data_IF_464703773340
#
_entry.id   IF_464703773340
#
_cell.length_a   1.000
_cell.length_b   1.000
_cell.length_c   1.000
_cell.angle_alpha   90.00
_cell.angle_beta   90.00
_cell.angle_gamma   90.00
#
_symmetry.space_group_name_H-M   'P 1'
#
loop_
_entity.id
_entity.type
_entity.pdbx_description
1 polymer ?
#
# COMPACT_ATOMS: atom_id res chain seq x y z
N UNK A 1 -22.92 2.64 3.01
CA UNK A 1 -24.06 3.68 2.27
C UNK A 1 -23.40 3.42 0.62
N UNK A 2 -23.94 2.94 -0.24
CA UNK A 2 -23.46 2.64 -1.98
C UNK A 2 -23.63 4.13 -2.37
N UNK A 3 -22.34 4.46 -2.84
CA UNK A 3 -22.26 5.18 -3.88
C UNK A 3 -21.81 5.01 -5.57
N UNK A 4 -22.69 5.19 -6.46
CA UNK A 4 -22.47 4.93 -7.73
C UNK A 4 -23.14 5.75 -8.90
N UNK A 5 -22.72 5.92 -10.11
CA UNK A 5 -23.23 6.64 -11.24
C UNK A 5 -24.65 6.23 -11.49
N UNK A 6 -25.26 7.11 -11.46
CA UNK A 6 -26.91 6.90 -11.63
C UNK A 6 -26.99 6.81 -13.16
N UNK A 7 -26.02 7.04 -13.84
CA UNK A 7 -26.40 6.25 -15.34
C UNK A 7 -26.63 5.09 -15.94
N UNK A 8 -24.81 4.57 -15.19
CA UNK A 8 -24.79 3.50 -15.58
C UNK A 8 -25.78 2.15 -15.14
N UNK A 9 -26.30 2.88 -13.63
CA UNK A 9 -27.25 1.61 -12.67
C UNK A 9 -28.45 1.94 -13.68
N UNK A 10 -29.12 2.89 -13.84
CA UNK A 10 -30.58 2.69 -14.40
C UNK A 10 -30.52 2.17 -16.00
N UNK A 11 -29.11 1.82 -16.76
CA UNK A 11 -29.21 1.35 -18.41
C UNK A 11 -28.71 -0.06 -17.82
N UNK A 12 -28.74 -0.51 -16.77
CA UNK A 12 -28.38 -1.76 -15.90
C UNK A 12 -26.67 -2.47 -16.68
N UNK A 13 -26.21 -1.39 -17.03
CA UNK A 13 -24.57 -1.36 -17.45
C UNK A 13 -23.65 -2.30 -16.12
N UNK A 14 -22.60 -2.79 -16.06
CA UNK A 14 -21.77 -2.93 -15.28
C UNK A 14 -21.27 -1.62 -14.72
N UNK A 15 -21.65 -1.46 -13.34
CA UNK A 15 -20.63 0.02 -12.65
C UNK A 15 -20.06 -0.65 -11.46
N UNK A 16 -19.22 0.42 -11.48
CA UNK A 16 -18.17 0.62 -9.97
C UNK A 16 -19.29 1.38 -8.73
N UNK A 17 -19.09 1.08 -7.64
CA UNK A 17 -19.77 1.72 -6.68
C UNK A 17 -18.61 2.25 -5.56
N UNK A 18 -18.21 2.59 -4.94
CA UNK A 18 -17.97 3.34 -3.59
C UNK A 18 -18.75 3.03 -2.54
N UNK A 19 -18.12 2.25 -1.46
CA UNK A 19 -18.89 1.80 0.02
C UNK A 19 -18.35 3.15 0.79
N UNK A 20 -19.15 3.94 1.40
CA UNK A 20 -19.16 4.76 2.92
C UNK A 20 -19.42 3.92 3.94
N UNK A 21 -18.20 3.80 4.47
CA UNK A 21 -18.02 3.12 6.09
C UNK A 21 -17.46 3.54 7.18
N UNK A 22 -16.41 3.24 8.41
CA UNK A 22 -16.50 3.88 8.90
C UNK A 22 -14.87 4.07 8.80
N UNK A 23 -14.32 3.24 7.66
CA UNK A 23 -12.39 3.47 6.85
C UNK A 23 -12.77 5.02 6.22
N UNK A 24 -13.65 5.40 5.64
CA UNK A 24 -13.76 6.28 4.09
C UNK A 24 -14.67 7.89 4.88
N UNK A 25 -14.98 7.88 6.40
CA UNK A 25 -15.07 9.43 6.98
C UNK A 25 -16.71 8.87 7.40
N UNK A 26 -17.18 8.05 6.92
CA UNK A 26 -18.51 7.47 7.86
C UNK A 26 -18.38 6.35 9.01
N UNK A 27 -17.87 7.69 10.14
CA UNK A 27 -17.04 6.81 11.62
C UNK A 27 -17.98 6.31 12.90
N UNK A 28 -19.40 6.37 12.17
CA UNK A 28 -20.91 6.24 12.59
C UNK A 28 -21.67 4.82 12.21
N UNK A 29 -22.27 4.60 12.70
CA UNK A 29 -23.83 3.17 12.33
C UNK A 29 -24.53 4.28 11.61
N UNK A 30 -25.07 3.87 10.72
CA UNK A 30 -26.10 4.31 9.67
C UNK A 30 -27.88 4.10 11.01
N UNK A 31 -28.40 4.83 11.35
CA UNK A 31 -29.82 5.11 11.85
C UNK A 31 -30.54 3.92 11.14
N UNK A 32 -30.92 2.82 11.35
CA UNK A 32 -32.45 2.24 11.30
C UNK A 32 -33.24 2.51 11.31
N UNK A 33 -34.35 3.64 10.46
CA UNK A 33 -35.68 4.08 10.07
C UNK A 33 -35.31 5.21 10.21
N UNK A 34 -34.24 5.94 10.53
CA UNK A 34 -33.63 7.19 10.27
C UNK A 34 -33.93 7.91 8.52
N UNK A 35 -34.51 9.17 8.66
CA UNK A 35 -34.90 9.95 7.45
C UNK A 35 -33.74 10.15 7.08
N UNK A 36 -33.62 10.24 5.75
CA UNK A 36 -32.48 11.05 5.30
C UNK A 36 -32.92 11.96 4.22
N UNK A 37 -32.20 13.52 4.70
CA UNK A 37 -33.01 14.74 3.61
C UNK A 37 -32.03 14.98 2.63
N UNK A 38 -32.38 15.72 1.41
CA UNK A 38 -31.33 16.10 0.62
C UNK A 38 -31.99 17.65 0.50
N UNK A 39 -31.41 18.40 1.03
CA UNK A 39 -31.69 19.84 0.19
C UNK A 39 -31.02 20.27 -1.12
N UNK A 40 -31.67 21.91 -0.92
CA UNK A 40 -31.87 22.61 -2.75
C UNK A 40 -30.07 22.49 -2.98
N UNK A 41 -29.38 22.84 -1.75
CA UNK A 41 -27.81 22.63 -2.18
C UNK A 41 -27.01 21.36 -2.37
N UNK A 42 -27.91 20.36 -2.70
CA UNK A 42 -26.97 19.17 -2.63
C UNK A 42 -26.12 18.74 -1.62
N UNK A 43 -26.29 19.37 -0.29
CA UNK A 43 -26.72 18.06 0.54
C UNK A 43 -27.18 17.29 1.31
N UNK A 44 -26.63 15.84 1.11
CA UNK A 44 -27.57 14.84 1.99
C UNK A 44 -27.18 14.96 3.18
N UNK A 45 -28.17 14.38 4.35
CA UNK A 45 -27.59 14.48 5.20
C UNK A 45 -28.22 13.41 6.01
N UNK A 46 -27.37 12.22 6.73
CA UNK A 46 -28.00 11.27 6.99
C UNK A 46 -27.66 10.72 8.09
N UNK A 47 -28.68 10.60 8.80
CA UNK A 47 -28.68 10.10 10.51
C UNK A 47 -27.75 9.15 10.97
N UNK A 48 -27.12 9.02 12.05
CA UNK A 48 -26.36 8.02 12.69
C UNK A 48 -26.53 7.83 14.15
N UNK A 49 -26.27 7.17 14.79
CA UNK A 49 -26.54 6.79 16.18
C UNK A 49 -25.96 7.43 16.99
N UNK A 50 -25.39 8.69 16.97
CA UNK A 50 -24.42 9.90 17.66
C UNK A 50 -24.61 11.11 16.64
N UNK A 51 -24.47 11.33 15.97
CA UNK A 51 -24.68 12.81 14.80
C UNK A 51 -25.62 12.96 13.79
N UNK A 52 -25.24 13.79 12.82
CA UNK A 52 -26.07 13.78 11.70
C UNK A 52 -24.63 14.06 10.05
N UNK A 53 -24.21 13.00 9.86
CA UNK A 53 -23.13 13.30 8.57
C UNK A 53 -23.61 13.97 7.11
N UNK A 54 -23.08 14.82 6.71
CA UNK A 54 -23.63 16.17 6.17
C UNK A 54 -22.42 15.19 4.60
N UNK A 55 -22.92 15.55 3.46
CA UNK A 55 -22.27 15.05 2.68
C UNK A 55 -22.37 15.63 1.42
N UNK A 56 -22.10 16.69 0.35
CA UNK A 56 -22.48 17.45 -0.68
C UNK A 56 -22.06 17.04 -1.71
N UNK A 57 -23.43 16.36 -2.57
CA UNK A 57 -23.40 15.29 -3.62
C UNK A 57 -22.64 15.92 -4.56
N UNK A 58 -22.14 17.49 -5.42
CA UNK A 58 -21.67 17.94 -6.21
C UNK A 58 -20.36 18.23 -5.94
N UNK A 59 -19.89 18.25 -5.16
CA UNK A 59 -18.44 18.16 -4.51
C UNK A 59 -17.26 17.02 -4.11
N UNK A 60 -18.83 15.82 -4.59
CA UNK A 60 -18.09 14.53 -4.36
C UNK A 60 -17.61 13.91 -5.66
N UNK A 61 -15.78 13.77 -5.17
CA UNK A 61 -15.29 13.60 -6.65
C UNK A 61 -15.12 12.05 -6.29
N UNK A 62 -15.67 11.29 -7.56
CA UNK A 62 -15.54 10.20 -7.62
C UNK A 62 -14.31 9.61 -7.85
N UNK A 63 -12.95 10.75 -8.92
CA UNK A 63 -12.30 10.04 -9.67
C UNK A 63 -10.78 10.43 -9.41
N UNK A 64 -10.46 10.97 -8.06
CA UNK A 64 -9.03 11.29 -7.67
C UNK A 64 -8.55 11.45 -6.47
N UNK A 65 -8.43 10.34 -5.69
CA UNK A 65 -7.84 10.02 -4.66
C UNK A 65 -6.16 10.06 -5.24
N UNK A 66 -5.20 10.98 -5.28
CA UNK A 66 -4.13 10.67 -5.44
C UNK A 66 -3.54 10.09 -4.64
N UNK A 67 -3.20 8.95 -4.26
CA UNK A 67 -1.99 8.32 -3.77
C UNK A 67 -0.73 8.37 -3.22
N UNK A 68 0.33 9.10 -3.13
CA UNK A 68 1.45 9.25 -3.54
C UNK A 68 2.17 7.91 -2.67
N UNK A 69 2.65 6.76 -2.76
CA UNK A 69 3.12 5.49 -2.20
C UNK A 69 4.91 5.63 -2.39
N UNK A 70 5.45 5.56 -1.49
CA UNK A 70 7.03 5.73 -0.99
C UNK A 70 7.78 5.08 0.09
N UNK A 71 9.10 4.60 -0.08
CA UNK A 71 9.89 4.44 1.02
C UNK A 71 10.23 5.67 1.83
N UNK A 72 9.85 5.62 3.43
CA UNK A 72 10.54 6.48 3.83
C UNK A 72 12.10 5.88 4.22
N UNK A 73 12.35 4.97 4.40
CA UNK A 73 13.87 4.37 4.65
C UNK A 73 14.19 3.02 4.57
N UNK A 74 14.97 2.52 4.07
CA UNK A 74 15.88 1.23 4.50
C UNK A 74 16.96 1.42 5.52
N UNK A 75 16.92 0.26 6.39
CA UNK A 75 17.70 0.67 7.28
C UNK A 75 17.98 -0.94 7.11
N UNK A 76 19.71 -1.10 7.19
CA UNK A 76 20.34 -2.50 7.31
C UNK A 76 21.15 -2.47 8.44
N UNK A 77 20.83 -3.55 9.47
CA UNK A 77 21.26 -3.50 10.58
C UNK A 77 20.92 -1.97 11.71
N UNK A 78 22.02 -1.33 11.89
CA UNK A 78 21.64 0.07 12.14
C UNK A 78 21.90 1.11 11.49
N UNK A 79 22.25 1.08 10.19
CA UNK A 79 22.52 2.16 9.18
C UNK A 79 21.53 2.42 8.06
N UNK A 80 20.90 4.01 8.16
CA UNK A 80 20.17 4.06 6.84
C UNK A 80 20.68 4.30 6.07
N UNK A 81 20.31 3.89 5.04
CA UNK A 81 20.84 3.88 3.70
C UNK A 81 19.63 4.96 2.61
N UNK A 82 20.23 5.65 1.34
CA UNK A 82 19.26 6.54 1.26
C UNK A 82 17.97 5.96 -0.07
N UNK A 83 16.99 6.27 0.11
CA UNK A 83 16.58 5.97 -1.26
C UNK A 83 15.54 6.56 -1.56
N UNK A 84 15.63 6.42 -3.18
CA UNK A 84 15.42 7.36 -4.31
C UNK A 84 14.35 6.84 -5.59
N UNK A 85 13.54 7.16 -5.89
CA UNK A 85 12.80 6.36 -6.91
C UNK A 85 13.72 5.53 -8.13
N UNK A 86 14.09 4.67 -8.46
CA UNK A 86 14.19 4.04 -9.53
C UNK A 86 15.84 4.22 -9.17
N UNK A 87 16.78 4.08 -8.32
CA UNK A 87 17.75 4.34 -8.27
C UNK A 87 17.93 3.22 -7.42
N UNK A 88 19.24 1.64 -6.96
CA UNK A 88 19.23 1.16 -6.76
C UNK A 88 19.92 1.27 -5.13
N UNK A 89 18.88 0.60 -4.09
CA UNK A 89 19.79 0.65 -2.93
C UNK A 89 20.84 -0.79 -2.76
N UNK A 90 22.27 -0.23 -2.41
CA UNK A 90 23.00 -1.05 -2.23
C UNK A 90 23.62 -1.48 -0.73
N UNK A 91 23.28 -3.03 0.07
CA UNK A 91 23.57 -3.36 1.20
C UNK A 91 24.85 -4.37 0.95
N UNK A 92 25.55 -3.95 2.05
CA UNK A 92 26.56 -4.60 2.09
C UNK A 92 26.10 -6.37 2.74
N UNK A 93 27.48 -6.71 2.41
CA UNK A 93 27.59 -8.12 2.55
C UNK A 93 26.83 -8.85 3.76
N UNK A 94 27.41 -8.61 4.68
CA UNK A 94 27.52 -9.11 6.34
C UNK A 94 26.16 -8.34 6.98
N UNK A 95 25.23 -7.53 6.27
CA UNK A 95 23.92 -7.23 6.23
C UNK A 95 23.02 -8.83 6.98
N UNK A 96 22.41 -8.44 8.49
CA UNK A 96 21.41 -10.03 8.73
C UNK A 96 20.14 -9.48 8.97
N UNK A 97 19.91 -7.71 9.53
CA UNK A 97 18.92 -7.27 9.27
C UNK A 97 18.07 -5.68 8.25
N UNK A 98 17.17 -6.33 7.42
CA UNK A 98 16.59 -5.29 6.71
C UNK A 98 15.69 -4.65 7.46
N UNK A 99 15.63 -3.44 7.59
CA UNK A 99 13.86 -2.89 7.35
C UNK A 99 13.85 -1.90 6.80
N UNK A 100 12.46 -2.38 6.14
CA UNK A 100 11.62 -1.12 5.11
C UNK A 100 10.91 -1.00 5.44
N UNK A 101 10.37 0.56 5.54
CA UNK A 101 9.30 1.45 6.07
C UNK A 101 9.00 1.96 4.95
N UNK A 102 7.93 1.64 4.63
CA UNK A 102 7.32 2.18 3.66
C UNK A 102 5.89 3.49 4.35
N UNK A 103 5.80 4.08 3.12
CA UNK A 103 4.75 5.19 3.24
C UNK A 103 3.94 5.20 2.42
N UNK A 104 2.56 5.95 2.55
CA UNK A 104 1.27 6.24 1.84
C UNK A 104 1.13 7.47 2.44
N UNK A 105 1.00 8.34 1.56
CA UNK A 105 0.71 9.73 1.61
C UNK A 105 -0.87 9.40 0.97
N UNK A 106 -1.30 10.25 1.54
CA UNK A 106 -3.28 9.90 2.08
C UNK A 106 -3.47 11.04 2.41
N UNK A 107 -4.32 12.71 1.46
CA UNK A 107 -4.64 13.75 1.58
C UNK A 107 -6.83 13.43 1.94
N UNK A 108 -7.09 12.43 1.97
CA UNK A 108 -8.29 12.23 2.24
C UNK A 108 -8.57 11.31 3.27
N UNK A 109 -10.21 10.76 3.62
CA UNK A 109 -10.81 10.44 4.65
C UNK A 109 -10.69 8.80 4.63
N UNK A 110 -10.04 8.52 3.21
CA UNK A 110 -10.19 6.56 2.83
C UNK A 110 -8.63 6.57 3.48
N UNK A 111 -9.00 5.12 4.12
CA UNK A 111 -8.00 3.93 4.11
C UNK A 111 -7.77 2.80 3.42
N UNK A 112 -7.19 2.86 1.99
CA UNK A 112 -7.09 2.08 0.90
C UNK A 112 -6.30 0.64 1.49
N UNK A 113 -6.66 -0.04 1.03
CA UNK A 113 -5.58 -1.21 1.02
C UNK A 113 -4.64 -0.91 0.27
N UNK A 114 -3.65 -1.36 1.18
CA UNK A 114 -2.07 -1.74 0.51
C UNK A 114 -1.50 -2.62 0.46
N UNK A 115 -0.92 -3.25 -1.17
CA UNK A 115 -0.72 -4.32 -1.85
C UNK A 115 0.97 -4.28 -1.18
N UNK A 116 2.25 -5.29 -0.53
CA UNK A 116 3.58 -5.03 -0.59
C UNK A 116 4.11 -6.18 -0.66
N UNK A 117 5.58 -6.37 -1.03
CA UNK A 117 5.99 -8.01 -1.14
C UNK A 117 7.26 -7.29 -1.76
N UNK A 118 8.40 -8.33 -1.33
CA UNK A 118 9.97 -8.05 -1.62
C UNK A 118 9.78 -9.22 -2.94
N UNK A 119 10.07 -8.85 -4.33
CA UNK A 119 10.23 -9.49 -5.17
C UNK A 119 11.82 -10.44 -5.36
N UNK A 120 11.66 -11.80 -5.65
CA UNK A 120 13.47 -12.12 -5.15
C UNK A 120 13.23 -12.96 -4.13
N UNK A 121 12.47 -12.64 -2.92
CA UNK A 121 12.19 -13.35 -1.80
C UNK A 121 10.94 -13.63 -1.04
N UNK A 122 9.38 -13.11 -1.80
CA UNK A 122 8.85 -13.68 -1.11
C UNK A 122 7.53 -13.68 -2.16
N UNK A 123 7.07 -14.98 -2.29
CA UNK A 123 6.38 -15.28 -3.31
C UNK A 123 4.79 -14.97 -3.05
N UNK A 124 4.61 -14.54 -1.98
CA UNK A 124 2.93 -14.44 -1.62
C UNK A 124 2.53 -12.37 -1.24
N UNK A 125 2.26 -11.77 -1.70
CA UNK A 125 1.71 -10.63 -1.52
C UNK A 125 1.24 -10.12 -0.44
N UNK A 126 1.29 -9.02 0.55
CA UNK A 126 0.85 -9.28 1.52
C UNK A 126 -0.24 -7.67 1.90
N UNK A 127 -1.49 -8.05 1.77
CA UNK A 127 -2.22 -6.72 1.57
C UNK A 127 -3.30 -6.73 2.98
N UNK A 128 -2.91 -4.96 3.24
CA UNK A 128 -3.48 -4.50 4.38
C UNK A 128 -4.30 -3.49 4.45
N UNK A 129 -4.67 -2.82 5.56
CA UNK A 129 -5.20 -0.91 5.10
C UNK A 129 -4.25 -0.19 5.57
N UNK A 130 -4.16 0.96 4.66
CA UNK A 130 -2.77 1.88 4.99
C UNK A 130 -2.51 1.90 6.37
N UNK A 131 -3.56 1.95 7.38
CA UNK A 131 -3.58 2.38 8.45
C UNK A 131 -3.21 1.44 9.58
N UNK A 132 -2.77 -0.10 8.95
CA UNK A 132 -1.90 -0.95 9.18
C UNK A 132 -0.31 -1.46 8.96
N UNK A 133 0.35 -0.41 8.04
CA UNK A 133 1.29 -0.19 7.36
C UNK A 133 2.46 0.11 8.09
N UNK A 134 3.20 -0.47 8.52
CA UNK A 134 4.31 -0.69 9.50
C UNK A 134 5.32 -1.09 8.58
N UNK A 135 6.81 -0.94 9.78
CA UNK A 135 8.08 -1.42 8.95
C UNK A 135 7.88 -2.90 8.87
N UNK A 136 8.51 -3.15 7.97
CA UNK A 136 8.73 -4.58 7.33
C UNK A 136 10.26 -4.57 7.84
N UNK A 137 10.57 -6.10 8.69
CA UNK A 137 11.43 -6.65 8.87
C UNK A 137 11.89 -7.87 8.17
N UNK A 138 13.02 -8.11 7.38
CA UNK A 138 13.63 -8.86 6.88
C UNK A 138 14.96 -9.89 7.40
N UNK A 139 15.08 -10.56 8.06
CA UNK A 139 15.94 -11.21 8.34
C UNK A 139 16.78 -12.39 7.72
N UNK A 140 18.36 -12.03 7.71
CA UNK A 140 19.27 -13.17 7.02
C UNK A 140 18.67 -12.98 5.39
N UNK A 141 18.79 -12.30 4.35
CA UNK A 141 18.09 -11.91 3.09
C UNK A 141 19.68 -12.32 2.81
N UNK A 142 19.56 -13.39 1.76
CA UNK A 142 20.37 -13.70 0.84
C UNK A 142 20.96 -12.94 0.17
N UNK A 143 21.92 -13.22 -0.39
CA UNK A 143 22.49 -12.53 -1.44
C UNK A 143 21.45 -12.42 -2.63
N UNK A 144 21.59 -11.13 -3.75
CA UNK A 144 20.92 -11.26 -4.84
C UNK A 144 20.26 -9.84 -4.66
N UNK A 145 19.23 -10.05 -5.95
CA UNK A 145 18.38 -8.88 -6.73
C UNK A 145 17.34 -8.95 -6.28
N UNK A 146 16.63 -7.73 -5.52
CA UNK A 146 15.19 -7.70 -4.68
C UNK A 146 14.59 -6.39 -5.24
N UNK A 147 13.53 -6.54 -5.21
CA UNK A 147 12.70 -5.00 -5.59
C UNK A 147 11.44 -5.24 -4.39
N UNK A 148 11.62 -4.24 -3.83
CA UNK A 148 10.26 -4.07 -3.09
C UNK A 148 9.63 -3.04 -3.63
N UNK A 149 8.18 -3.83 -3.95
CA UNK A 149 7.10 -3.46 -4.34
C UNK A 149 6.13 -2.74 -3.56
N UNK A 150 5.83 -1.66 -3.31
CA UNK A 150 4.21 -0.82 -2.69
C UNK A 150 3.09 -0.55 -3.58
N UNK A 151 1.95 -0.87 -3.29
CA UNK A 151 0.94 -0.81 -4.48
C UNK A 151 -0.36 -0.63 -3.50
N UNK A 152 -0.68 0.96 -4.03
CA UNK A 152 -2.36 1.43 -3.79
C UNK A 152 -3.33 0.23 -4.04
N UNK A 153 -3.97 0.23 -3.64
CA UNK A 153 -5.41 -1.03 -4.53
C UNK A 153 -6.49 -0.08 -3.98
N UNK A 154 -7.83 0.20 -5.00
CA UNK A 154 -9.09 0.60 -5.08
C UNK A 154 -10.06 0.03 -3.21
N UNK A 155 -10.72 0.73 -3.41
CA UNK A 155 -11.49 0.52 -2.02
C UNK A 155 -11.99 -1.08 -2.20
N UNK A 156 -11.77 -1.68 -3.03
CA UNK A 156 -12.44 -2.96 -2.99
C UNK A 156 -11.24 -4.10 -3.00
N UNK A 157 -10.11 -3.66 -3.29
CA UNK A 157 -8.40 -4.49 -3.03
C UNK A 157 -8.10 -5.15 -4.41
N UNK A 158 -8.98 -4.83 -5.57
CA UNK A 158 -8.74 -4.86 -6.83
C UNK A 158 -7.93 -4.48 -7.91
N UNK A 159 -7.49 -3.50 -7.93
CA UNK A 159 -7.43 -2.25 -8.71
C UNK A 159 -6.13 -1.95 -7.73
N UNK A 160 -4.77 -2.39 -9.16
CA UNK A 160 -3.75 -0.98 -8.17
C UNK A 160 -4.51 0.46 -8.60
N UNK A 161 -3.90 1.73 -7.97
CA UNK A 161 -4.07 2.83 -8.30
C UNK A 161 -3.06 3.41 -8.34
N UNK A 162 -2.05 3.38 -7.36
CA UNK A 162 -0.60 3.63 -7.99
C UNK A 162 0.00 2.83 -7.36
N UNK A 163 1.42 2.48 -7.91
CA UNK A 163 2.78 1.76 -7.43
C UNK A 163 3.71 2.10 -7.24
N UNK A 164 4.72 1.87 -6.69
CA UNK A 164 6.48 2.13 -6.86
C UNK A 164 7.20 1.26 -6.39
N UNK A 165 8.19 1.06 -6.81
CA UNK A 165 9.19 0.39 -7.18
C UNK A 165 10.49 0.48 -6.79
N UNK A 166 11.13 -0.11 -5.93
CA UNK A 166 12.60 0.17 -5.00
C UNK A 166 13.63 -0.93 -5.58
N UNK A 167 14.25 -0.98 -6.18
CA UNK A 167 15.39 -2.15 -6.64
C UNK A 167 16.44 -1.97 -5.41
N UNK A 168 16.56 -2.92 -4.91
CA UNK A 168 17.58 -3.41 -3.57
C UNK A 168 18.56 -4.70 -3.95
N UNK A 169 20.12 -4.23 -4.12
CA UNK A 169 21.04 -5.29 -4.39
C UNK A 169 21.53 -5.51 -3.17
N UNK A 170 21.95 -6.65 -2.56
CA UNK A 170 22.52 -7.25 -1.61
C UNK A 170 23.68 -7.96 -2.19
N UNK A 171 24.87 -7.70 -1.31
CA UNK A 171 26.31 -8.03 -2.01
C UNK A 171 26.51 -9.47 -1.75
N UNK A 172 27.36 -10.27 -2.50
CA UNK A 172 27.18 -12.05 -1.85
C UNK A 172 28.98 -11.70 -1.19
N UNK A 173 28.44 -12.77 -0.22
CA UNK A 173 29.59 -13.04 0.93
C UNK A 173 30.65 -13.58 0.05
N UNK A 174 31.99 -13.32 0.48
CA UNK A 174 33.24 -13.97 -0.07
C UNK A 174 33.26 -15.10 -0.29
N UNK A 175 33.23 -16.11 0.31
CA UNK A 175 32.68 -17.80 0.41
C UNK A 175 31.53 -17.83 -0.56
N UNK A 176 30.59 -17.27 -1.08
CA UNK A 176 29.73 -17.35 -1.76
C UNK A 176 29.88 -17.52 -3.57
N UNK A 177 30.86 -17.16 -3.51
CA UNK A 177 31.99 -16.86 -4.96
C UNK A 177 32.48 -18.01 -5.79
N UNK A 178 32.16 -18.69 -6.52
CA UNK A 178 32.49 -20.45 -7.04
C UNK A 178 34.00 -20.50 -7.18
N UNK A 179 34.01 -19.35 -7.15
CA UNK A 179 35.86 -19.57 -7.58
C UNK A 179 36.68 -19.25 -6.07
N UNK A 180 35.82 -19.28 -5.07
CA UNK A 180 36.33 -19.70 -3.79
C UNK A 180 35.98 -21.23 -3.25
N UNK A 181 35.24 -22.22 -3.80
CA UNK A 181 34.69 -23.16 -3.64
C UNK A 181 36.07 -23.95 -4.38
N UNK A 182 36.23 -23.82 -5.47
CA UNK A 182 36.98 -24.24 -6.74
C UNK A 182 38.52 -24.47 -5.95
N UNK A 183 38.99 -23.05 -5.11
CA UNK A 183 40.35 -22.85 -4.39
C UNK A 183 40.08 -23.99 -3.01
N UNK A 184 39.35 -24.34 -2.98
CA UNK A 184 38.90 -24.89 -1.67
C UNK A 184 39.54 -26.77 -2.25
N UNK A 185 38.50 -27.11 -3.01
CA UNK A 185 38.82 -28.21 -3.44
C UNK A 185 39.91 -28.42 -4.33
N UNK A 186 40.66 -27.36 -4.60
CA UNK A 186 42.31 -27.63 -5.15
C UNK A 186 43.33 -27.41 -3.74
N UNK A 187 42.92 -27.16 -3.20
CA UNK A 187 43.90 -26.86 -1.52
C UNK A 187 43.69 -28.09 -0.91
N UNK A 188 42.12 -28.97 -0.92
CA UNK A 188 42.15 -29.81 -0.38
C UNK A 188 42.17 -31.82 -0.60
N UNK A 189 42.79 -31.57 -2.37
CA UNK A 189 42.20 -32.42 -3.19
C UNK A 189 43.55 -33.30 -3.22
#
# INVERSE_FOLDING_TARGET
IFVADKGRLLNKQKFDYELFNSKNGLNHSITANAWNYLDKNKNLYISTDTSVVCLNIDNYDYSTHSYRSMLKSITADDKIYPVERGEVTYLPRNTHRVEITPEVINFSLNDPFVKIWLEGFENNPKVMLQSELSTITYTNLPAGDYTFHLAVLDSKGNKVIAESQYPIFKEREFYENWWFILYFILVFS
#
